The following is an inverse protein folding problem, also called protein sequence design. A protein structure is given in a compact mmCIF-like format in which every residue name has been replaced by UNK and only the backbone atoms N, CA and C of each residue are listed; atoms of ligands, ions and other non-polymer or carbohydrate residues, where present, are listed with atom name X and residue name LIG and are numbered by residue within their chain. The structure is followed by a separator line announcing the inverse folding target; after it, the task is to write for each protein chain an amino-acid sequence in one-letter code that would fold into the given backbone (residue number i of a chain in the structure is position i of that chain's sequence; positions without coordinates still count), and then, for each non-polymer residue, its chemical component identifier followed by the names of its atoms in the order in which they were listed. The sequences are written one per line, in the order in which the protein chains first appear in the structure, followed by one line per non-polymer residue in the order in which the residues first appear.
data_IF_180881457691
#
_entry.id   IF_180881457691
#
_cell.length_a   1.000
_cell.length_b   1.000
_cell.length_c   1.000
_cell.angle_alpha   90.00
_cell.angle_beta   90.00
_cell.angle_gamma   90.00
#
_symmetry.space_group_name_H-M   'P 1'
#
loop_
_entity.id
_entity.type
_entity.pdbx_description
1 polymer ?
#
# COMPACT_ATOMS: atom_id res chain seq x y z
N UNK A 1 20.60 -47.45 -47.03
CA UNK A 1 21.85 -46.28 -46.45
C UNK A 1 21.20 -45.13 -45.61
N UNK A 2 21.73 -45.10 -44.51
CA UNK A 2 21.18 -44.68 -43.16
C UNK A 2 20.77 -43.01 -42.67
N UNK A 3 19.34 -42.98 -41.86
CA UNK A 3 19.00 -41.90 -41.98
C UNK A 3 19.99 -40.78 -41.27
N UNK A 4 20.67 -39.89 -41.04
CA UNK A 4 21.24 -39.31 -40.38
C UNK A 4 20.56 -38.45 -38.93
N UNK A 5 20.68 -39.42 -37.96
CA UNK A 5 19.86 -38.50 -36.42
C UNK A 5 20.93 -37.38 -36.10
N UNK A 6 20.02 -35.97 -36.65
CA UNK A 6 20.26 -35.03 -36.00
C UNK A 6 20.36 -34.83 -34.72
N UNK A 7 21.54 -34.93 -33.76
CA UNK A 7 21.15 -34.19 -32.60
C UNK A 7 21.08 -33.52 -31.80
N UNK A 8 19.79 -33.08 -31.96
CA UNK A 8 19.64 -31.37 -31.13
C UNK A 8 20.11 -31.20 -30.03
N UNK A 9 20.89 -30.25 -30.00
CA UNK A 9 22.02 -29.90 -28.84
C UNK A 9 20.77 -28.75 -28.32
N UNK A 10 20.26 -28.76 -27.28
CA UNK A 10 19.58 -28.30 -26.60
C UNK A 10 20.27 -27.25 -25.63
N UNK A 11 20.17 -25.62 -26.25
CA UNK A 11 21.42 -24.97 -25.40
C UNK A 11 20.94 -24.76 -24.31
N UNK A 12 22.01 -25.02 -23.33
CA UNK A 12 21.60 -25.10 -21.83
C UNK A 12 21.02 -23.91 -21.27
N UNK A 13 20.21 -24.24 -20.81
CA UNK A 13 19.17 -22.92 -20.47
C UNK A 13 20.09 -21.70 -19.59
N UNK A 14 20.02 -20.67 -19.65
CA UNK A 14 21.00 -19.66 -19.11
C UNK A 14 20.77 -19.54 -17.32
N UNK A 15 19.78 -19.91 -17.14
CA UNK A 15 19.57 -20.38 -15.88
C UNK A 15 20.60 -21.31 -15.42
N UNK A 16 21.23 -22.59 -15.65
CA UNK A 16 22.37 -23.45 -15.14
C UNK A 16 23.65 -23.03 -15.29
N UNK A 17 23.67 -22.01 -16.55
CA UNK A 17 24.76 -21.00 -16.00
C UNK A 17 25.43 -20.44 -14.86
N UNK A 18 24.40 -20.29 -13.89
CA UNK A 18 24.22 -19.31 -12.89
C UNK A 18 25.17 -19.90 -11.09
N UNK A 19 26.01 -19.21 -10.98
CA UNK A 19 26.33 -19.32 -9.68
C UNK A 19 25.18 -20.35 -8.31
N UNK A 20 25.16 -20.96 -7.89
CA UNK A 20 24.32 -21.77 -7.19
C UNK A 20 23.78 -20.67 -5.84
N UNK A 21 24.59 -19.71 -5.45
CA UNK A 21 23.99 -19.09 -4.19
C UNK A 21 23.30 -17.80 -5.45
N UNK A 22 23.31 -17.31 -6.19
CA UNK A 22 22.86 -16.53 -7.22
C UNK A 22 21.31 -17.06 -7.71
N UNK A 23 21.54 -18.60 -7.82
CA UNK A 23 19.73 -19.16 -8.08
C UNK A 23 18.93 -19.32 -6.75
N UNK A 24 19.78 -19.54 -6.05
CA UNK A 24 18.64 -19.34 -4.36
C UNK A 24 18.70 -17.58 -4.11
N UNK A 25 18.98 -16.83 -4.16
CA UNK A 25 18.77 -15.21 -4.15
C UNK A 25 17.74 -14.75 -5.08
N UNK A 26 17.43 -15.44 -6.23
CA UNK A 26 16.56 -15.42 -7.29
C UNK A 26 15.56 -15.52 -7.34
N UNK A 27 15.86 -16.67 -6.46
CA UNK A 27 14.56 -18.10 -6.62
C UNK A 27 13.56 -17.23 -5.14
N UNK A 28 14.23 -16.99 -3.93
CA UNK A 28 14.20 -16.22 -2.76
C UNK A 28 13.22 -15.11 -2.84
N UNK A 29 14.03 -13.97 -3.83
CA UNK A 29 13.29 -13.15 -4.37
C UNK A 29 11.84 -13.02 -4.88
N UNK A 30 11.97 -14.18 -5.91
CA UNK A 30 10.83 -14.45 -6.73
C UNK A 30 9.83 -14.68 -5.58
N UNK A 31 10.16 -15.80 -4.89
CA UNK A 31 8.80 -16.56 -4.07
C UNK A 31 7.96 -15.21 -3.19
N UNK A 32 9.20 -13.97 -2.57
CA UNK A 32 8.94 -13.51 -1.72
C UNK A 32 7.86 -12.44 -2.67
N UNK A 33 8.39 -11.68 -3.84
CA UNK A 33 7.62 -10.73 -4.51
C UNK A 33 6.27 -11.23 -5.01
N UNK A 34 6.13 -13.01 -5.36
CA UNK A 34 4.49 -13.56 -5.64
C UNK A 34 3.91 -13.47 -4.59
N UNK A 35 4.16 -14.13 -3.25
CA UNK A 35 3.66 -13.84 -2.00
C UNK A 35 3.09 -12.15 -1.96
N UNK A 36 3.66 -11.53 -1.79
CA UNK A 36 3.72 -9.73 -1.51
C UNK A 36 2.50 -9.48 -2.63
N UNK A 37 2.66 -9.58 -3.90
CA UNK A 37 1.61 -9.52 -5.22
C UNK A 37 0.12 -10.48 -4.58
N UNK A 38 0.39 -11.70 -4.27
CA UNK A 38 -0.76 -12.59 -3.85
C UNK A 38 -1.58 -11.69 -2.78
N UNK A 39 -0.60 -12.00 -1.87
CA UNK A 39 -1.28 -11.18 -0.14
C UNK A 39 -2.41 -9.83 -0.44
N UNK A 40 -1.73 -8.90 -1.66
CA UNK A 40 -2.18 -7.34 -1.66
C UNK A 40 -3.61 -8.17 -2.19
N UNK A 41 -2.99 -8.69 -3.92
CA UNK A 41 -4.59 -9.00 -4.32
C UNK A 41 -5.52 -9.52 -3.68
N UNK A 42 -5.63 -10.46 -2.81
CA UNK A 42 -6.30 -11.08 -1.69
C UNK A 42 -7.29 -10.19 -1.23
N UNK A 43 -6.85 -9.38 -0.64
CA UNK A 43 -7.16 -7.76 0.00
C UNK A 43 -7.57 -7.01 -0.78
N UNK A 44 -7.70 -6.77 -1.97
CA UNK A 44 -8.35 -6.10 -2.97
C UNK A 44 -9.71 -6.44 -3.35
N UNK A 45 -10.00 -7.96 -2.95
CA UNK A 45 -11.32 -8.54 -3.41
C UNK A 45 -12.59 -7.41 -2.95
N UNK A 46 -12.76 -6.92 -1.47
CA UNK A 46 -14.13 -6.34 -1.15
C UNK A 46 -13.97 -4.95 -1.79
N UNK A 47 -13.26 -4.44 -2.59
CA UNK A 47 -13.38 -3.48 -2.97
C UNK A 47 -13.44 -3.17 -4.67
N UNK A 48 -13.03 -4.71 -5.11
CA UNK A 48 -13.33 -5.16 -6.65
C UNK A 48 -15.13 -5.61 -6.85
N UNK A 49 -15.92 -5.71 -5.59
CA UNK A 49 -16.53 -6.34 -5.64
C UNK A 49 -17.90 -5.06 -4.80
N UNK A 50 -17.37 -4.95 -4.55
CA UNK A 50 -18.55 -3.19 -3.89
C UNK A 50 -17.72 -2.05 -4.45
N UNK A 51 -18.10 -0.19 -4.05
CA UNK A 51 -18.04 0.46 -4.15
C UNK A 51 -16.85 0.95 -2.97
N UNK A 52 -15.38 1.50 -3.82
CA UNK A 52 -14.47 2.35 -3.10
C UNK A 52 -14.54 3.15 -1.51
N UNK A 53 -15.27 2.17 -0.80
CA UNK A 53 -15.66 3.23 0.55
C UNK A 53 -15.36 3.01 1.60
N UNK A 54 -15.35 3.45 2.82
CA UNK A 54 -14.47 3.13 4.09
C UNK A 54 -15.92 2.02 4.78
N UNK A 55 -15.37 0.88 4.40
CA UNK A 55 -16.20 -0.23 5.38
C UNK A 55 -15.80 -0.15 6.99
N UNK A 56 -16.66 -0.20 7.67
CA UNK A 56 -16.82 -0.47 9.02
C UNK A 56 -17.05 1.18 10.01
N UNK A 57 -17.80 1.34 11.17
CA UNK A 57 -17.88 2.70 11.75
C UNK A 57 -16.43 3.06 12.10
N UNK A 58 -16.07 2.26 12.56
CA UNK A 58 -14.35 2.59 13.16
C UNK A 58 -13.47 3.64 12.25
N UNK A 59 -13.12 2.68 11.01
CA UNK A 59 -12.49 3.39 10.64
C UNK A 59 -12.59 4.78 9.75
N UNK A 60 -13.81 5.63 9.93
CA UNK A 60 -14.09 6.82 9.42
C UNK A 60 -13.29 7.61 10.68
N UNK A 61 -13.30 7.40 11.60
CA UNK A 61 -12.45 8.48 12.73
C UNK A 61 -11.38 8.71 12.34
N UNK A 62 -10.77 7.17 11.98
CA UNK A 62 -9.09 7.49 11.46
C UNK A 62 -9.00 8.09 10.29
N UNK A 63 -9.94 8.28 9.20
CA UNK A 63 -10.08 9.22 7.83
C UNK A 63 -10.09 10.42 8.06
N UNK A 64 -11.10 10.82 9.21
CA UNK A 64 -11.25 12.04 9.74
C UNK A 64 -10.05 12.91 10.34
N UNK A 65 -9.93 12.35 10.95
CA UNK A 65 -8.49 12.27 11.77
C UNK A 65 -6.95 12.78 10.37
N UNK A 66 -6.93 11.82 10.06
CA UNK A 66 -6.03 11.72 8.78
C UNK A 66 -6.00 13.13 7.49
N UNK A 67 -7.50 13.17 7.33
CA UNK A 67 -8.02 14.67 6.48
C UNK A 67 -7.55 15.93 7.19
N UNK A 68 -7.88 15.78 8.53
CA UNK A 68 -7.69 16.87 8.91
C UNK A 68 -5.81 17.35 9.12
N UNK A 69 -5.51 16.17 9.66
CA UNK A 69 -3.73 16.43 9.59
C UNK A 69 -3.27 16.57 7.88
N UNK A 70 -3.74 15.83 6.83
CA UNK A 70 -2.99 16.03 5.52
C UNK A 70 -3.57 17.91 4.97
N UNK A 71 -4.96 18.59 5.45
CA UNK A 71 -4.87 19.66 5.08
C UNK A 71 -4.42 21.08 6.40
N UNK A 72 -4.19 20.59 7.47
CA UNK A 72 -3.97 22.02 8.24
C UNK A 72 -2.87 21.56 9.01
N UNK A 73 -1.88 20.04 8.86
CA UNK A 73 -0.93 20.28 9.47
C UNK A 73 -0.75 19.52 10.60
N UNK A 74 0.69 19.19 10.86
CA UNK A 74 1.17 18.15 11.93
C UNK A 74 0.70 19.32 13.46
N UNK A 75 1.42 20.35 13.60
CA UNK A 75 0.91 21.35 14.82
C UNK A 75 -0.64 22.16 15.20
N UNK A 76 -0.93 22.19 14.12
CA UNK A 76 -2.70 22.39 13.81
C UNK A 76 -3.43 21.15 14.48
N UNK A 77 -2.84 19.84 14.12
CA UNK A 77 -3.67 18.70 14.45
C UNK A 77 -3.03 17.90 16.14
N UNK A 78 -1.29 18.40 16.48
CA UNK A 78 -1.48 18.00 17.90
C UNK A 78 -2.52 18.84 18.73
N UNK A 79 -2.27 19.98 18.83
CA UNK A 79 -3.05 20.81 19.49
C UNK A 79 -5.05 20.76 19.28
N UNK A 80 -5.41 20.04 18.21
CA UNK A 80 -7.05 19.85 17.77
C UNK A 80 -7.74 19.44 18.93
N UNK A 81 -8.57 20.55 19.06
CA UNK A 81 -10.09 20.29 20.15
C UNK A 81 -11.11 19.92 19.28
N UNK A 82 -11.97 18.93 19.04
CA UNK A 82 -13.12 18.38 18.44
C UNK A 82 -14.78 19.06 19.20
N UNK A 83 -14.73 19.82 18.81
CA UNK A 83 -16.22 20.54 19.00
C UNK A 83 -17.47 19.93 18.81
N UNK A 84 -17.40 18.95 17.79
CA UNK A 84 -18.19 18.20 16.74
C UNK A 84 -18.37 16.94 17.89
N UNK A 85 -17.62 16.45 18.95
CA UNK A 85 -17.83 15.22 18.88
C UNK A 85 -18.09 15.51 20.54
N UNK A 86 -19.20 14.76 21.12
CA UNK A 86 -19.81 14.47 22.72
C UNK A 86 -19.84 15.87 23.18
N UNK A 87 -20.93 16.44 22.30
CA UNK A 87 -21.58 17.25 22.71
C UNK A 87 -22.09 17.36 23.66
N UNK A 88 -22.46 18.35 25.35
CA UNK A 88 -21.65 19.57 24.83
C UNK A 88 -19.97 19.68 25.12
N UNK A 89 -19.23 19.00 25.60
CA UNK A 89 -17.61 18.52 26.31
C UNK A 89 -16.83 18.74 25.50
N UNK A 90 -16.92 18.69 23.80
CA UNK A 90 -15.77 18.13 22.91
C UNK A 90 -14.96 17.27 23.33
N UNK A 91 -13.42 17.14 22.60
CA UNK A 91 -12.82 16.26 22.56
C UNK A 91 -11.59 16.55 22.23
N UNK A 92 -10.48 16.22 23.21
CA UNK A 92 -9.18 16.56 23.13
C UNK A 92 -8.75 15.42 22.23
N UNK A 93 -8.32 16.00 20.53
CA UNK A 93 -8.03 14.58 19.69
C UNK A 93 -6.61 14.14 19.66
N UNK A 94 -5.74 15.68 19.86
CA UNK A 94 -4.21 15.41 19.47
C UNK A 94 -3.48 14.47 20.42
N UNK A 95 -3.90 14.77 21.47
CA UNK A 95 -3.58 13.73 23.16
C UNK A 95 -3.94 12.83 23.65
N UNK A 96 -5.62 12.35 22.81
CA UNK A 96 -5.84 10.89 23.08
C UNK A 96 -5.98 9.40 21.97
N UNK A 97 -5.10 9.94 21.09
CA UNK A 97 -5.32 9.31 19.99
C UNK A 97 -3.47 9.00 19.49
N UNK A 98 -3.55 7.67 18.86
CA UNK A 98 -2.17 7.19 18.67
C UNK A 98 -1.60 7.43 17.22
N UNK A 99 -1.02 8.82 16.62
CA UNK A 99 -0.94 9.64 15.31
C UNK A 99 -0.11 8.89 14.51
N UNK A 100 0.24 7.62 14.88
CA UNK A 100 1.12 6.65 13.52
C UNK A 100 0.61 6.57 12.64
N UNK A 101 -0.74 5.84 12.51
CA UNK A 101 -1.67 5.42 11.33
C UNK A 101 -1.68 6.63 10.41
N UNK A 102 -2.62 7.80 10.98
CA UNK A 102 -2.64 9.35 10.19
C UNK A 102 -1.59 9.88 9.85
N UNK A 103 -0.33 10.32 10.69
CA UNK A 103 0.64 11.01 9.85
C UNK A 103 1.28 9.53 8.74
N UNK A 104 1.60 8.48 8.91
CA UNK A 104 1.97 7.69 7.76
C UNK A 104 0.67 7.63 6.52
N UNK A 105 -0.35 7.99 6.58
CA UNK A 105 -1.28 8.35 5.51
C UNK A 105 -0.92 9.65 4.98
N UNK A 106 -0.83 10.85 5.59
CA UNK A 106 -0.55 11.99 5.35
C UNK A 106 0.82 12.31 4.91
N UNK A 107 1.64 11.22 5.13
CA UNK A 107 2.87 11.34 4.27
C UNK A 107 3.22 10.77 2.95
N UNK A 108 2.63 9.82 3.21
CA UNK A 108 2.18 9.22 1.50
C UNK A 108 1.09 9.82 0.72
N UNK A 109 0.09 10.45 0.86
CA UNK A 109 -0.61 11.62 0.84
C UNK A 109 0.39 12.44 -0.28
N UNK A 110 0.90 13.14 0.57
CA UNK A 110 1.83 14.63 -0.18
C UNK A 110 3.02 14.03 -0.84
N UNK A 111 3.29 12.70 -0.54
CA UNK A 111 4.35 11.72 -1.41
C UNK A 111 3.95 12.00 -3.34
N UNK A 112 2.58 11.28 -2.96
CA UNK A 112 1.84 11.35 -4.01
C UNK A 112 1.46 12.43 -5.10
N UNK A 113 0.52 13.37 -3.87
CA UNK A 113 0.06 14.83 -4.49
C UNK A 113 1.28 15.53 -5.19
N UNK A 114 2.34 15.76 -4.30
CA UNK A 114 3.78 16.54 -5.23
C UNK A 114 3.97 15.62 -6.46
N UNK A 115 3.55 14.59 -7.02
CA UNK A 115 3.64 14.14 -8.36
C UNK A 115 2.86 14.76 -9.23
N UNK A 116 2.81 14.97 -10.48
CA UNK A 116 2.38 15.74 -11.32
C UNK A 116 1.04 14.81 -11.92
N UNK A 117 1.47 13.78 -11.87
CA UNK A 117 0.72 12.25 -12.11
C UNK A 117 -0.27 12.24 -11.02
N UNK A 118 -0.75 12.71 -10.39
CA UNK A 118 -1.67 12.32 -8.64
C UNK A 118 -3.36 13.13 -8.64
N UNK A 119 -3.32 13.79 -9.32
CA UNK A 119 -4.69 14.99 -9.74
C UNK A 119 -5.91 14.23 -9.79
N UNK A 120 -6.16 13.43 -10.69
CA UNK A 120 -7.75 13.02 -10.97
C UNK A 120 -8.11 11.66 -9.87
N UNK A 121 -6.85 10.51 -9.43
CA UNK A 121 -6.60 9.28 -8.64
C UNK A 121 -7.67 9.88 -6.83
N UNK A 122 -7.47 10.98 -6.67
CA UNK A 122 -7.79 11.13 -5.35
C UNK A 122 -9.08 11.87 -4.93
N UNK A 123 -10.06 11.85 -5.93
CA UNK A 123 -11.40 12.04 -5.63
C UNK A 123 -12.45 10.83 -5.73
N UNK A 124 -11.54 9.80 -5.89
CA UNK A 124 -12.20 8.46 -5.60
C UNK A 124 -11.81 7.72 -3.91
N UNK A 125 -11.38 8.80 -3.40
CA UNK A 125 -11.28 8.12 -1.71
C UNK A 125 -12.26 9.29 -0.95
#
# INVERSE_FOLDING_TARGET
MTAANTIQYKKASWWVRMNPEKQDTLLKMLILSMAAVLSFVCRLFSVLRFESVIHEFDPYFNYRTTKYLAELGFYSFHNWFDDRAWYPLGRIIGGTIYPGLMVTSAVLYHAFHSSPVSRPLLLFF
#
